data_IF_046924088007
#
_entry.id   IF_046924088007
#
_cell.length_a   1.000
_cell.length_b   1.000
_cell.length_c   1.000
_cell.angle_alpha   90.00
_cell.angle_beta   90.00
_cell.angle_gamma   90.00
#
_symmetry.space_group_name_H-M   'P 1'
#
loop_
_entity.id
_entity.type
_entity.pdbx_description
1 polymer ?
#
# COMPACT_ATOMS: atom_id res chain seq x y z
N UNK A 1 -6.98 -40.71 -9.43
CA UNK A 1 -7.25 -40.26 -8.15
C UNK A 1 -6.62 -39.07 -7.86
N UNK A 2 -6.94 -37.80 -8.00
CA UNK A 2 -6.59 -36.48 -7.60
C UNK A 2 -6.53 -36.20 -6.11
N UNK A 3 -5.13 -36.18 -5.33
CA UNK A 3 -4.61 -36.00 -4.31
C UNK A 3 -5.84 -34.96 -3.85
N UNK A 4 -6.50 -34.98 -2.78
CA UNK A 4 -6.57 -33.65 -2.31
C UNK A 4 -5.96 -33.32 -1.03
N UNK A 5 -5.32 -32.16 -1.58
CA UNK A 5 -4.93 -31.44 -0.84
C UNK A 5 -5.54 -31.12 0.26
N UNK A 6 -5.61 -31.39 1.76
CA UNK A 6 -6.09 -31.27 3.14
C UNK A 6 -6.30 -29.84 3.24
N UNK A 7 -8.15 -29.42 3.16
CA UNK A 7 -8.35 -27.82 3.35
C UNK A 7 -7.73 -27.84 4.56
N UNK A 8 -6.82 -26.99 4.91
CA UNK A 8 -5.63 -26.33 5.95
C UNK A 8 -7.03 -25.68 6.45
N UNK A 9 -7.56 -25.90 7.92
CA UNK A 9 -8.39 -25.40 8.39
C UNK A 9 -7.72 -24.94 10.17
N UNK A 10 -8.11 -23.44 9.98
CA UNK A 10 -7.82 -22.77 11.48
C UNK A 10 -8.57 -22.07 12.29
N UNK A 11 -8.68 -22.43 13.53
CA UNK A 11 -9.89 -21.19 14.29
C UNK A 11 -9.06 -20.43 15.35
N UNK A 12 -9.06 -18.73 14.68
CA UNK A 12 -8.37 -18.37 15.55
C UNK A 12 -9.50 -17.84 16.42
N UNK A 13 -9.55 -18.21 17.99
CA UNK A 13 -9.80 -18.17 18.97
C UNK A 13 -9.88 -17.23 19.83
N UNK A 14 -10.48 -16.57 20.84
CA UNK A 14 -10.92 -15.73 21.33
C UNK A 14 -10.15 -14.07 21.06
N UNK A 15 -10.35 -13.31 19.84
CA UNK A 15 -10.20 -12.07 19.17
C UNK A 15 -10.61 -10.82 19.78
N UNK A 16 -10.12 -10.20 19.75
CA UNK A 16 -10.91 -8.52 19.55
C UNK A 16 -10.54 -8.54 17.82
N UNK A 17 -11.71 -8.74 17.08
CA UNK A 17 -11.54 -8.88 15.71
C UNK A 17 -12.08 -7.27 15.33
N UNK A 18 -11.11 -6.54 14.27
CA UNK A 18 -11.42 -5.86 13.76
C UNK A 18 -12.61 -5.33 12.67
N UNK A 19 -13.58 -4.64 13.08
CA UNK A 19 -15.41 -4.60 12.23
C UNK A 19 -14.50 -3.35 11.39
N UNK A 20 -14.42 -3.76 9.94
CA UNK A 20 -14.29 -2.16 9.57
C UNK A 20 -15.44 -1.05 8.76
N UNK A 21 -17.00 -1.61 8.82
CA UNK A 21 -17.60 -1.48 8.55
C UNK A 21 -18.03 -0.11 9.76
N UNK A 22 -17.89 -0.71 11.11
CA UNK A 22 -17.86 0.02 12.38
C UNK A 22 -16.95 0.38 12.85
N UNK A 23 -15.57 0.46 12.17
CA UNK A 23 -14.34 0.92 12.80
C UNK A 23 -13.62 0.57 13.76
N UNK A 24 -14.02 -0.44 14.82
CA UNK A 24 -14.49 -0.93 15.74
C UNK A 24 -13.90 -2.03 16.07
N UNK A 25 -13.94 -2.79 17.00
CA UNK A 25 -13.37 -3.80 17.72
C UNK A 25 -14.58 -4.59 18.29
N UNK A 26 -14.81 -6.08 18.20
CA UNK A 26 -15.69 -6.81 18.79
C UNK A 26 -14.80 -8.14 19.11
N UNK A 27 -15.55 -9.02 20.14
CA UNK A 27 -14.89 -10.37 20.56
C UNK A 27 -15.49 -11.64 19.98
N UNK A 28 -14.76 -12.21 19.43
CA UNK A 28 -14.55 -13.41 18.51
C UNK A 28 -14.09 -14.37 17.96
N UNK A 29 -14.62 -15.17 17.10
CA UNK A 29 -13.68 -16.18 16.94
C UNK A 29 -13.71 -15.80 15.32
N UNK A 30 -12.47 -16.31 14.68
CA UNK A 30 -12.16 -16.19 13.19
C UNK A 30 -11.58 -17.52 12.83
N UNK A 31 -13.02 -18.09 11.38
CA UNK A 31 -12.81 -19.46 11.59
C UNK A 31 -11.88 -19.32 9.66
N UNK A 32 -10.65 -20.15 9.48
CA UNK A 32 -10.29 -20.07 8.43
C UNK A 32 -9.95 -21.14 7.49
N UNK A 33 -10.40 -21.23 6.34
CA UNK A 33 -10.37 -22.78 5.10
C UNK A 33 -9.34 -22.27 3.80
N UNK A 34 -8.52 -22.95 3.92
CA UNK A 34 -7.73 -22.86 2.23
C UNK A 34 -7.71 -21.71 2.30
N UNK A 35 -7.08 -20.46 3.28
CA UNK A 35 -6.13 -19.89 2.29
C UNK A 35 -7.32 -18.42 2.54
N UNK A 36 -8.58 -18.65 2.87
CA UNK A 36 -9.58 -17.48 3.16
C UNK A 36 -10.34 -17.39 4.38
N UNK A 37 -11.12 -16.36 4.80
CA UNK A 37 -12.18 -16.78 5.70
C UNK A 37 -13.23 -17.07 5.47
N UNK A 38 -13.31 -18.11 6.23
CA UNK A 38 -14.51 -18.98 6.34
C UNK A 38 -16.03 -18.51 6.88
N UNK A 39 -15.58 -18.18 8.37
CA UNK A 39 -16.59 -17.50 8.79
C UNK A 39 -16.30 -16.48 9.78
N UNK A 40 -17.01 -15.86 10.32
CA UNK A 40 -16.22 -14.51 11.87
C UNK A 40 -17.53 -14.47 12.58
N UNK A 41 -17.21 -15.25 13.68
CA UNK A 41 -18.52 -15.43 14.67
C UNK A 41 -18.14 -14.00 15.84
N UNK A 42 -19.14 -13.37 16.36
CA UNK A 42 -19.48 -12.86 17.26
C UNK A 42 -19.72 -13.29 18.66
N UNK A 43 -18.53 -13.88 19.44
CA UNK A 43 -18.39 -14.79 20.73
C UNK A 43 -17.38 -15.88 20.14
N UNK A 44 -17.74 -17.10 20.50
CA UNK A 44 -17.59 -18.25 20.40
C UNK A 44 -17.87 -18.97 19.35
N UNK A 45 -17.19 -19.62 18.57
CA UNK A 45 -17.90 -20.37 17.08
C UNK A 45 -18.13 -21.75 17.38
N UNK A 46 -19.60 -21.61 16.95
CA UNK A 46 -20.18 -23.34 17.21
C UNK A 46 -19.64 -24.28 16.61
N UNK A 47 -18.61 -23.54 15.83
CA UNK A 47 -17.36 -24.87 14.68
C UNK A 47 -16.31 -25.39 16.17
N UNK A 48 -15.42 -24.69 17.23
CA UNK A 48 -14.78 -24.83 18.17
C UNK A 48 -15.31 -26.33 18.10
N UNK A 49 -15.94 -26.87 19.20
CA UNK A 49 -16.23 -28.12 19.63
C UNK A 49 -15.81 -29.04 19.00
N UNK A 50 -16.04 -28.99 17.33
CA UNK A 50 -15.85 -29.52 15.93
C UNK A 50 -14.63 -29.73 15.63
N UNK A 51 -13.91 -29.22 16.33
CA UNK A 51 -12.24 -28.89 15.33
C UNK A 51 -11.30 -29.74 16.85
N UNK A 52 -10.09 -30.48 15.90
CA UNK A 52 -9.17 -30.72 16.90
C UNK A 52 -8.45 -29.62 17.61
N UNK A 53 -7.82 -29.75 18.58
CA UNK A 53 -7.11 -28.55 19.54
C UNK A 53 -6.05 -28.09 18.80
N UNK A 54 -5.08 -28.99 17.83
CA UNK A 54 -4.36 -28.48 16.80
C UNK A 54 -4.56 -27.22 15.85
N UNK A 55 -6.20 -27.41 15.33
CA UNK A 55 -6.58 -26.49 14.85
C UNK A 55 -7.01 -25.17 15.32
N UNK A 56 -6.87 -25.04 16.31
CA UNK A 56 -7.40 -24.17 17.44
C UNK A 56 -6.62 -23.22 17.97
N UNK A 57 -6.03 -21.89 17.86
CA UNK A 57 -5.37 -21.21 18.19
C UNK A 57 -5.75 -19.79 18.79
N UNK A 58 -5.58 -20.20 20.58
CA UNK A 58 -6.24 -19.10 21.40
C UNK A 58 -5.34 -17.91 21.27
N UNK A 59 -5.79 -16.87 21.03
CA UNK A 59 -4.79 -15.42 20.84
C UNK A 59 -4.83 -15.09 22.11
N UNK A 60 -5.96 -15.11 23.12
CA UNK A 60 -5.79 -14.11 24.38
C UNK A 60 -6.37 -13.42 24.87
N UNK A 61 -7.30 -12.97 23.69
CA UNK A 61 -8.02 -11.48 23.45
C UNK A 61 -6.98 -10.55 22.92
N UNK A 62 -6.00 -11.02 22.20
CA UNK A 62 -4.93 -10.09 21.21
C UNK A 62 -5.86 -9.99 20.18
N UNK A 63 -5.66 -7.86 19.50
CA UNK A 63 -6.12 -7.72 18.68
C UNK A 63 -6.14 -8.10 17.16
N UNK A 64 -6.93 -8.58 16.44
CA UNK A 64 -6.49 -9.13 15.07
C UNK A 64 -7.49 -7.89 13.64
N UNK A 65 -6.42 -7.79 13.42
CA UNK A 65 -6.55 -6.63 12.25
C UNK A 65 -6.16 -7.74 10.37
N UNK A 66 -6.93 -6.72 9.79
CA UNK A 66 -6.53 -7.30 8.91
C UNK A 66 -4.74 -7.25 7.90
N UNK A 67 -4.78 -7.98 7.45
CA UNK A 67 -3.26 -7.40 6.77
C UNK A 67 -3.36 -5.74 6.27
N UNK A 68 -1.92 -5.25 6.54
CA UNK A 68 -1.93 -3.78 5.94
C UNK A 68 -1.23 -4.01 4.32
N UNK A 69 -1.92 -2.84 3.81
CA UNK A 69 -1.95 -2.74 2.01
C UNK A 69 -1.11 -1.62 1.79
N UNK A 70 -0.25 -2.00 0.96
CA UNK A 70 0.50 -0.49 0.87
C UNK A 70 0.86 -0.20 -0.53
N UNK A 71 -0.12 0.53 -1.31
CA UNK A 71 0.21 0.82 -2.84
C UNK A 71 1.05 2.08 -3.26
N UNK A 72 1.71 2.66 -2.23
CA UNK A 72 2.80 3.50 -2.53
C UNK A 72 4.26 3.18 -2.09
N UNK A 73 5.01 2.75 -2.38
CA UNK A 73 6.35 1.92 -1.66
C UNK A 73 7.51 2.02 -3.00
N UNK A 74 8.78 2.29 -2.75
CA UNK A 74 9.94 2.04 -3.22
C UNK A 74 11.13 0.62 -3.47
N UNK A 75 11.17 0.90 -2.06
CA UNK A 75 12.13 0.12 -1.69
C UNK A 75 11.80 0.03 0.47
N UNK A 76 12.73 -1.18 0.55
CA UNK A 76 12.61 -1.84 1.93
C UNK A 76 14.09 -2.93 1.99
N UNK A 77 15.06 -2.66 2.88
CA UNK A 77 15.80 -3.47 3.48
C UNK A 77 17.04 -3.45 2.56
N UNK A 78 17.28 -2.27 2.31
CA UNK A 78 18.42 -1.92 1.36
C UNK A 78 17.93 -2.61 -0.19
N UNK A 79 17.03 -2.84 -0.89
CA UNK A 79 16.25 -2.82 -1.99
C UNK A 79 15.40 -1.54 -2.58
N UNK A 80 15.59 -1.73 -4.48
CA UNK A 80 14.33 -0.62 -4.54
C UNK A 80 13.93 -1.41 -5.94
N UNK A 81 12.35 -1.23 -6.13
CA UNK A 81 12.29 -1.84 -7.21
C UNK A 81 12.33 -2.12 -7.90
N UNK A 82 12.89 -0.96 -8.33
CA UNK A 82 12.92 -0.31 -9.72
C UNK A 82 14.45 -1.29 -10.55
N UNK A 83 15.33 -2.02 -9.34
CA UNK A 83 16.72 -2.51 -9.58
C UNK A 83 17.03 -3.78 -9.11
N UNK A 84 16.26 -3.98 -8.05
CA UNK A 84 16.12 -5.65 -7.71
C UNK A 84 16.30 -6.48 -8.16
N UNK A 85 17.29 -7.05 -8.09
CA UNK A 85 17.03 -9.17 -8.35
C UNK A 85 16.18 -9.75 -7.98
N UNK A 86 16.32 -11.12 -8.17
CA UNK A 86 15.08 -12.07 -7.97
C UNK A 86 15.47 -12.39 -6.01
N UNK A 87 16.32 -12.23 -5.84
CA UNK A 87 16.81 -12.61 -3.82
C UNK A 87 16.59 -11.07 -3.45
N UNK A 88 17.26 -9.78 -3.75
CA UNK A 88 16.83 -8.88 -3.14
C UNK A 88 15.30 -8.56 -3.24
N UNK A 89 14.35 -8.88 -3.94
CA UNK A 89 12.89 -8.61 -4.54
C UNK A 89 12.03 -9.95 -3.35
N UNK A 90 12.51 -10.93 -3.20
CA UNK A 90 11.98 -11.91 -2.04
C UNK A 90 12.40 -11.04 -0.45
N UNK A 91 13.69 -10.59 -0.38
CA UNK A 91 14.21 -10.31 1.03
C UNK A 91 13.28 -8.98 1.39
N UNK A 92 13.01 -8.10 0.43
CA UNK A 92 12.29 -6.92 0.39
C UNK A 92 10.70 -7.45 0.70
N UNK A 93 10.31 -8.20 0.12
CA UNK A 93 8.79 -8.71 0.08
C UNK A 93 8.86 -9.30 1.87
N UNK A 94 9.52 -10.02 2.02
CA UNK A 94 9.92 -10.68 3.19
C UNK A 94 9.86 -9.55 4.28
N UNK A 95 10.38 -8.44 4.40
CA UNK A 95 10.79 -7.13 5.25
C UNK A 95 9.38 -6.95 5.22
N UNK A 96 8.74 -6.32 4.34
CA UNK A 96 6.99 -6.39 4.68
C UNK A 96 6.44 -7.02 5.11
N UNK A 97 5.71 -8.24 4.74
CA UNK A 97 5.75 -9.53 6.10
C UNK A 97 5.84 -9.61 7.04
N UNK A 98 7.00 -9.02 7.59
CA UNK A 98 7.59 -9.08 8.93
C UNK A 98 7.07 -7.92 9.52
N UNK A 99 6.33 -6.72 8.81
CA UNK A 99 5.76 -5.49 9.07
C UNK A 99 4.89 -5.42 9.56
N UNK A 100 3.98 -6.75 8.80
CA UNK A 100 2.48 -6.37 9.04
C UNK A 100 1.82 -6.20 8.14
N UNK A 101 2.46 -5.73 6.70
CA UNK A 101 2.09 -5.18 5.62
C UNK A 101 1.84 -6.87 4.75
N UNK A 102 0.81 -7.39 4.02
CA UNK A 102 0.63 -8.53 3.84
C UNK A 102 0.64 -7.87 2.03
N UNK A 103 0.20 -7.25 1.77
CA UNK A 103 0.26 -7.05 0.32
C UNK A 103 0.50 -5.40 0.27
N UNK A 104 1.37 -5.95 -1.32
CA UNK A 104 2.00 -4.11 -1.48
C UNK A 104 1.95 -3.81 -3.21
N UNK A 105 1.94 -2.70 -3.55
CA UNK A 105 2.21 -2.23 -4.61
C UNK A 105 3.34 -1.91 -5.19
N UNK A 106 4.57 -2.44 -5.77
CA UNK A 106 5.69 -2.35 -5.78
C UNK A 106 5.49 -0.62 -6.78
N UNK A 107 6.45 0.32 -6.17
CA UNK A 107 6.20 1.38 -6.98
C UNK A 107 7.59 1.73 -7.75
N UNK A 108 7.20 1.79 -8.91
CA UNK A 108 8.65 2.15 -10.04
C UNK A 108 8.17 3.72 -9.99
N UNK A 109 9.72 4.37 -9.42
CA UNK A 109 9.78 5.61 -9.83
C UNK A 109 10.46 6.12 -11.71
N UNK A 110 10.86 7.19 -11.64
CA UNK A 110 11.17 7.58 -13.23
C UNK A 110 12.35 6.77 -13.95
N UNK A 111 12.40 6.01 -14.62
CA UNK A 111 13.47 5.40 -15.45
C UNK A 111 13.56 5.41 -16.71
N UNK A 112 14.41 4.79 -17.41
CA UNK A 112 14.13 4.60 -19.03
C UNK A 112 13.43 3.91 -19.20
N UNK A 113 12.58 3.63 -20.53
CA UNK A 113 11.58 2.81 -20.89
C UNK A 113 11.80 1.29 -20.67
N UNK A 114 12.61 1.05 -20.82
CA UNK A 114 13.73 -0.41 -20.95
C UNK A 114 13.95 -1.24 -19.59
N UNK A 115 14.60 0.10 -18.80
CA UNK A 115 14.56 -0.36 -17.59
C UNK A 115 13.07 -0.63 -17.06
N UNK A 116 12.09 -0.02 -16.94
CA UNK A 116 10.79 -0.04 -16.66
C UNK A 116 10.04 -1.15 -16.27
N UNK A 117 9.94 -1.02 -18.32
CA UNK A 117 9.66 -2.76 -18.61
C UNK A 117 10.59 -3.92 -18.34
N UNK A 118 12.00 -3.86 -17.83
CA UNK A 118 12.79 -5.05 -17.28
C UNK A 118 12.20 -5.09 -15.98
N UNK A 119 11.70 -4.54 -15.05
CA UNK A 119 11.00 -4.04 -13.82
C UNK A 119 10.36 -4.83 -13.34
N UNK A 120 8.79 -4.45 -14.14
CA UNK A 120 7.62 -4.63 -14.79
C UNK A 120 7.61 -6.40 -14.24
N UNK A 121 8.24 -6.57 -16.05
CA UNK A 121 8.10 -8.34 -15.67
C UNK A 121 9.38 -9.27 -14.89
N UNK A 122 10.20 -8.48 -14.14
CA UNK A 122 10.76 -9.45 -12.89
C UNK A 122 10.20 -9.51 -11.71
N UNK A 123 8.99 -7.99 -11.17
CA UNK A 123 8.19 -8.18 -10.63
C UNK A 123 6.94 -9.02 -10.84
N UNK A 124 6.59 -9.30 -11.82
CA UNK A 124 5.22 -10.33 -12.46
C UNK A 124 5.86 -11.84 -12.38
N UNK A 125 7.12 -11.94 -12.76
CA UNK A 125 7.78 -12.95 -12.21
C UNK A 125 7.45 -13.59 -11.34
N UNK A 126 8.24 -13.00 -10.38
CA UNK A 126 7.99 -13.15 -8.71
C UNK A 126 6.36 -13.29 -8.38
N UNK A 127 5.16 -12.35 -8.91
CA UNK A 127 3.70 -12.29 -8.43
C UNK A 127 3.16 -13.72 -8.87
N UNK A 128 3.67 -13.98 -10.32
CA UNK A 128 3.43 -15.79 -10.95
C UNK A 128 3.93 -16.57 -9.51
N UNK A 129 4.49 -16.96 -9.44
CA UNK A 129 5.05 -17.33 -8.07
C UNK A 129 4.48 -17.85 -6.84
N UNK A 130 3.49 -16.67 -6.53
CA UNK A 130 2.79 -16.87 -4.91
C UNK A 130 2.34 -18.11 -5.04
N UNK A 131 1.44 -18.51 -5.55
CA UNK A 131 0.57 -19.87 -5.28
C UNK A 131 1.83 -21.16 -5.36
N UNK A 132 3.43 -20.86 -5.21
CA UNK A 132 4.06 -21.98 -4.96
C UNK A 132 4.33 -22.36 -2.95
N UNK A 133 3.84 -23.37 -2.99
CA UNK A 133 3.84 -23.48 -1.63
C UNK A 133 4.70 -23.05 -0.65
N UNK A 134 6.04 -23.10 -1.70
CA UNK A 134 7.27 -22.93 -0.48
C UNK A 134 8.04 -21.46 -0.29
N UNK A 135 6.36 -20.72 -0.67
CA UNK A 135 6.53 -19.32 -0.42
C UNK A 135 5.66 -18.89 0.22
N UNK A 136 4.38 -19.23 0.57
CA UNK A 136 3.29 -19.76 1.32
C UNK A 136 3.97 -19.02 2.81
N UNK A 137 3.45 -17.94 3.33
CA UNK A 137 3.77 -16.53 4.59
C UNK A 137 5.62 -16.64 4.79
N UNK A 138 6.25 -16.67 3.60
CA UNK A 138 7.79 -16.31 3.60
C UNK A 138 7.46 -14.83 3.22
N UNK A 139 6.27 -14.00 2.52
CA UNK A 139 6.80 -12.91 1.87
C UNK A 139 5.09 -11.97 1.54
N UNK A 140 5.19 -10.90 1.53
CA UNK A 140 4.20 -10.10 0.92
C UNK A 140 3.57 -10.13 -0.46
N UNK A 141 2.47 -10.58 -0.59
CA UNK A 141 1.59 -10.52 -1.87
C UNK A 141 1.85 -9.47 -2.49
N UNK A 142 2.15 -9.33 -3.91
CA UNK A 142 2.38 -9.01 -4.89
C UNK A 142 0.79 -8.45 -5.89
N UNK A 143 0.42 -7.07 -5.72
CA UNK A 143 -1.15 -6.97 -6.12
C UNK A 143 -1.15 -6.40 -7.16
N UNK A 144 -0.05 -5.70 -7.99
CA UNK A 144 0.53 -5.18 -9.26
C UNK A 144 1.03 -4.40 -8.85
N UNK A 145 1.35 -3.47 -9.54
CA UNK A 145 2.53 -2.40 -9.82
C UNK A 145 1.66 -1.05 -9.59
N UNK A 146 2.51 0.02 -9.26
CA UNK A 146 2.02 1.54 -9.21
C UNK A 146 3.28 1.69 -10.07
N UNK A 147 3.37 2.57 -11.00
CA UNK A 147 3.88 4.04 -11.66
C UNK A 147 4.04 4.83 -11.28
N UNK A 148 4.75 5.39 -10.61
CA UNK A 148 5.22 6.80 -10.06
C UNK A 148 5.84 7.08 -10.98
N UNK A 149 5.91 7.67 -12.03
CA UNK A 149 7.03 8.60 -12.69
C UNK A 149 6.95 8.40 -14.00
N UNK A 150 8.13 9.07 -14.98
CA UNK A 150 8.06 9.51 -16.33
C UNK A 150 7.41 10.87 -16.45
N UNK A 151 6.16 10.42 -16.19
CA UNK A 151 5.08 11.43 -16.84
C UNK A 151 4.52 12.93 -15.82
N UNK A 152 5.80 13.15 -15.03
CA UNK A 152 5.47 14.09 -14.09
C UNK A 152 5.85 15.56 -14.34
N UNK A 153 5.68 16.64 -13.47
CA UNK A 153 5.68 18.33 -13.89
C UNK A 153 7.17 18.24 -13.69
N UNK A 154 8.08 19.11 -14.83
CA UNK A 154 9.82 18.68 -14.09
C UNK A 154 9.80 20.26 -13.08
N UNK A 155 8.11 21.23 -13.10
CA UNK A 155 8.81 22.00 -11.74
C UNK A 155 8.75 21.16 -10.32
N UNK A 156 7.82 20.31 -10.40
CA UNK A 156 7.36 19.07 -9.13
C UNK A 156 8.00 18.01 -9.25
N UNK A 157 9.14 17.69 -9.73
CA UNK A 157 10.19 16.41 -9.90
C UNK A 157 10.08 15.67 -8.50
N UNK A 158 10.54 16.44 -7.71
CA UNK A 158 10.77 15.92 -6.32
C UNK A 158 12.15 15.17 -6.35
N UNK A 159 12.28 13.92 -5.97
CA UNK A 159 13.12 13.12 -6.41
C UNK A 159 13.48 12.17 -7.76
N UNK A 160 13.08 12.93 -8.57
CA UNK A 160 13.10 12.21 -9.57
C UNK A 160 14.54 12.72 -10.52
N UNK A 161 15.17 12.39 -11.11
CA UNK A 161 15.70 12.71 -12.20
C UNK A 161 15.50 13.50 -13.52
N UNK A 162 15.41 14.49 -13.50
CA UNK A 162 14.85 15.65 -14.48
C UNK A 162 15.00 14.72 -16.18
N UNK A 163 16.50 14.23 -16.17
CA UNK A 163 16.42 13.52 -17.71
C UNK A 163 15.59 12.68 -18.37
N UNK A 164 15.02 11.70 -16.65
CA UNK A 164 14.38 11.08 -17.21
C UNK A 164 12.85 11.32 -17.07
N UNK A 165 11.91 11.97 -16.79
CA UNK A 165 11.13 12.69 -17.11
C UNK A 165 10.26 12.44 -18.49
N UNK A 166 9.66 12.13 -19.01
CA UNK A 166 9.01 12.40 -20.44
C UNK A 166 7.67 13.29 -20.32
N UNK A 167 6.88 13.51 -21.66
CA UNK A 167 5.79 14.02 -22.08
C UNK A 167 5.06 13.03 -22.02
N UNK A 168 3.08 13.36 -21.72
CA UNK A 168 2.58 12.13 -21.64
C UNK A 168 2.12 11.62 -22.25
N UNK A 169 2.90 9.78 -22.86
CA UNK A 169 2.34 8.95 -23.65
C UNK A 169 1.68 7.86 -23.66
N UNK A 170 0.17 8.30 -24.19
CA UNK A 170 -0.82 7.29 -23.91
C UNK A 170 -0.14 5.89 -24.72
N UNK A 171 0.23 5.50 -25.86
CA UNK A 171 1.01 4.57 -26.26
C UNK A 171 1.84 4.11 -25.45
N UNK A 172 3.12 4.61 -25.11
CA UNK A 172 4.30 3.68 -24.28
C UNK A 172 3.64 3.69 -23.01
N UNK A 173 2.29 4.39 -22.05
CA UNK A 173 1.92 3.76 -20.99
C UNK A 173 1.08 2.83 -21.44
N UNK A 174 0.54 2.12 -23.03
CA UNK A 174 -0.75 1.06 -22.72
C UNK A 174 0.43 0.18 -22.42
N UNK A 175 1.95 0.20 -23.24
CA UNK A 175 3.01 -0.77 -22.98
C UNK A 175 3.16 -1.21 -22.07
N UNK A 176 3.42 -0.21 -20.69
CA UNK A 176 3.75 -0.81 -20.17
C UNK A 176 2.69 -1.55 -18.99
N UNK A 177 1.10 -0.85 -19.21
CA UNK A 177 -0.24 -1.29 -18.78
C UNK A 177 -0.23 -2.78 -18.53
N UNK A 178 -0.22 -3.31 -19.74
CA UNK A 178 -0.43 -4.38 -20.79
C UNK A 178 1.06 -6.16 -20.62
N UNK A 179 1.97 -4.87 -19.33
CA UNK A 179 2.72 -5.76 -19.26
C UNK A 179 2.23 -6.62 -17.92
N UNK A 180 2.70 -8.20 -17.78
CA UNK A 180 2.17 -8.97 -15.93
C UNK A 180 3.24 -8.58 -15.18
N UNK A 181 2.70 -8.14 -13.91
CA UNK A 181 1.18 -8.83 -13.39
C UNK A 181 0.47 -7.34 -13.58
N UNK A 182 0.79 -6.33 -15.01
CA UNK A 182 0.10 -4.92 -14.83
C UNK A 182 0.31 -4.13 -14.02
N UNK A 183 0.14 -3.26 -14.69
CA UNK A 183 0.44 -1.37 -13.76
C UNK A 183 -1.35 -1.13 -13.34
N UNK A 184 -1.37 -1.52 -11.83
CA UNK A 184 -2.83 -0.79 -11.44
C UNK A 184 -2.92 0.29 -10.96
N UNK A 185 -2.12 0.99 -10.78
CA UNK A 185 -2.12 2.46 -10.11
C UNK A 185 -0.83 3.11 -11.32
N UNK A 186 -1.29 4.62 -11.67
CA UNK A 186 -0.70 5.84 -12.12
C UNK A 186 -0.72 6.77 -11.74
N UNK A 187 0.89 7.34 -11.21
CA UNK A 187 0.39 8.65 -10.78
C UNK A 187 1.24 9.37 -11.96
N UNK A 188 0.53 10.49 -12.36
CA UNK A 188 0.78 11.58 -13.68
C UNK A 188 0.15 12.78 -12.75
N UNK A 189 1.04 13.92 -13.81
CA UNK A 189 1.08 15.46 -13.74
C UNK A 189 -0.21 15.75 -14.72
N UNK A 190 -1.55 16.08 -14.49
CA UNK A 190 -2.51 15.54 -15.20
C UNK A 190 -2.86 16.86 -15.91
N UNK A 191 -2.24 18.03 -15.54
CA UNK A 191 -2.32 19.18 -15.96
C UNK A 191 -1.84 18.96 -17.19
N UNK A 192 -1.17 18.33 -17.41
CA UNK A 192 -0.23 18.18 -18.53
C UNK A 192 -0.85 17.22 -20.06
N UNK A 193 -2.03 16.44 -19.62
CA UNK A 193 -2.55 15.68 -20.39
C UNK A 193 -3.57 17.09 -21.29
N UNK A 194 -3.34 17.35 -21.81
CA UNK A 194 -3.89 18.59 -22.84
C UNK A 194 -5.44 17.86 -23.33
N UNK A 195 -5.13 17.18 -24.24
CA UNK A 195 -6.23 16.43 -24.99
C UNK A 195 -7.26 15.08 -24.20
N UNK A 196 -6.79 14.67 -23.16
CA UNK A 196 -7.51 13.72 -22.10
C UNK A 196 -6.84 12.19 -22.17
N UNK A 197 -5.86 12.13 -23.69
CA UNK A 197 -5.84 10.60 -24.33
C UNK A 197 -5.13 9.78 -23.23
N UNK A 198 -4.14 10.20 -22.60
CA UNK A 198 -3.27 9.58 -21.67
C UNK A 198 -4.30 9.38 -20.25
N UNK A 199 -4.77 9.75 -19.40
CA UNK A 199 -6.40 9.50 -19.11
C UNK A 199 -6.83 8.74 -19.25
N UNK A 200 -7.75 8.36 -20.57
CA UNK A 200 -8.70 7.52 -20.58
C UNK A 200 -8.22 6.37 -21.16
N UNK A 201 -6.45 6.02 -22.09
CA UNK A 201 -5.63 5.05 -22.11
C UNK A 201 -5.73 3.93 -20.76
N UNK A 202 -5.36 5.22 -19.59
CA UNK A 202 -5.21 4.55 -18.81
C UNK A 202 -6.10 3.50 -17.73
N UNK A 203 -7.33 4.25 -18.14
CA UNK A 203 -9.05 3.72 -17.28
C UNK A 203 -9.37 2.65 -18.09
N UNK A 204 -8.71 3.02 -19.61
CA UNK A 204 -9.58 1.95 -20.81
C UNK A 204 -8.74 0.30 -20.37
N UNK A 205 -7.52 0.46 -20.11
CA UNK A 205 -6.71 -0.68 -19.62
C UNK A 205 -6.71 -1.43 -18.36
N UNK A 206 -7.88 -0.16 -17.21
CA UNK A 206 -8.22 -0.96 -15.79
C UNK A 206 -7.50 -0.16 -14.84
N UNK A 207 -6.14 0.20 -15.11
CA UNK A 207 -5.51 1.45 -14.31
C UNK A 207 -6.49 2.60 -13.47
N UNK A 208 -6.18 2.14 -12.11
CA UNK A 208 -6.29 3.77 -11.64
C UNK A 208 -5.34 4.56 -11.65
N UNK A 209 -5.94 6.35 -11.25
CA UNK A 209 -4.80 7.12 -11.58
C UNK A 209 -4.90 8.49 -10.46
N UNK A 210 -3.85 8.43 -10.02
CA UNK A 210 -3.42 9.94 -9.25
C UNK A 210 -2.89 10.91 -9.85
N UNK A 211 -3.35 12.24 -9.35
CA UNK A 211 -2.98 13.33 -9.68
C UNK A 211 -1.47 13.46 -9.01
N UNK A 212 -0.43 13.64 -9.57
CA UNK A 212 0.67 13.86 -8.70
C UNK A 212 1.55 14.52 -8.97
N UNK A 213 2.73 15.39 -8.54
CA UNK A 213 4.03 15.90 -8.89
C UNK A 213 3.48 16.75 -9.81
N UNK A 214 2.38 17.46 -9.79
CA UNK A 214 1.50 18.41 -10.72
C UNK A 214 1.83 20.00 -10.26
N UNK A 215 1.85 21.08 -11.04
CA UNK A 215 1.20 21.74 -10.82
C UNK A 215 -0.30 22.79 -10.88
N UNK A 216 -0.76 21.54 -11.17
CA UNK A 216 -2.14 21.60 -11.64
C UNK A 216 -3.36 23.11 -10.81
N UNK A 217 -3.90 24.02 -11.85
CA UNK A 217 -4.65 24.68 -10.68
C UNK A 217 -5.87 24.03 -10.25
N UNK A 218 -6.36 24.55 -9.28
CA UNK A 218 -8.19 23.85 -8.81
C UNK A 218 -8.85 23.46 -10.10
N UNK A 219 -8.89 24.06 -11.01
CA UNK A 219 -10.00 23.85 -12.33
C UNK A 219 -9.46 22.56 -13.09
N UNK A 220 -8.18 22.85 -12.77
CA UNK A 220 -7.41 21.32 -14.04
C UNK A 220 -7.53 20.31 -12.82
N UNK A 221 -7.43 20.82 -11.93
CA UNK A 221 -7.18 19.63 -10.61
C UNK A 221 -9.16 18.71 -10.82
N UNK A 222 -10.35 19.51 -10.95
CA UNK A 222 -11.25 19.40 -10.97
C UNK A 222 -11.40 18.73 -12.55
N UNK A 223 -10.87 19.25 -13.57
CA UNK A 223 -11.50 18.16 -14.62
C UNK A 223 -11.13 16.80 -14.60
N UNK A 224 -9.44 16.83 -14.01
CA UNK A 224 -9.00 15.58 -14.46
C UNK A 224 -9.87 14.68 -13.38
N UNK A 225 -10.48 15.16 -12.28
CA UNK A 225 -11.55 14.14 -11.84
C UNK A 225 -12.66 13.55 -11.95
N UNK A 226 -13.15 14.79 -12.89
CA UNK A 226 -14.08 14.38 -13.95
C UNK A 226 -13.95 13.57 -14.77
N UNK A 227 -12.78 14.03 -15.68
CA UNK A 227 -12.09 12.83 -16.55
C UNK A 227 -11.95 11.59 -15.70
N UNK A 228 -11.91 11.05 -14.94
CA UNK A 228 -11.87 9.95 -13.97
C UNK A 228 -10.87 9.70 -13.43
N UNK A 229 -9.96 10.27 -12.93
CA UNK A 229 -8.85 10.39 -11.71
C UNK A 229 -9.40 10.04 -10.51
N UNK A 230 -9.00 8.96 -9.80
CA UNK A 230 -9.27 8.33 -8.90
C UNK A 230 -8.71 9.03 -7.01
N UNK A 231 -7.58 9.62 -7.33
CA UNK A 231 -6.82 9.72 -6.39
C UNK A 231 -5.71 11.07 -6.35
N UNK A 232 -5.28 11.16 -5.68
CA UNK A 232 -4.09 12.34 -4.87
C UNK A 232 -2.92 11.97 -4.56
N UNK A 233 -1.55 11.52 -5.04
CA UNK A 233 -0.97 11.03 -4.74
C UNK A 233 -0.16 12.18 -4.00
N UNK A 234 0.33 11.24 -2.59
CA UNK A 234 0.89 12.14 -1.46
C UNK A 234 0.54 13.17 -1.01
N UNK A 235 -0.69 13.51 -0.78
CA UNK A 235 -1.18 15.08 -0.65
C UNK A 235 -0.21 16.06 0.42
N UNK A 236 -0.41 17.08 -0.51
CA UNK A 236 0.94 18.47 0.07
C UNK A 236 1.83 17.90 -1.14
N UNK A 237 2.81 17.05 -0.74
CA UNK A 237 3.90 16.79 -1.41
C UNK A 237 3.77 16.97 -2.77
N UNK A 238 4.77 17.35 -3.24
CA UNK A 238 5.16 17.99 -4.81
C UNK A 238 3.73 18.47 -5.60
N UNK A 239 3.18 19.19 -4.80
CA UNK A 239 2.07 20.23 -5.33
C UNK A 239 2.43 21.55 -4.97
N UNK A 240 1.44 22.40 -5.40
CA UNK A 240 1.02 23.66 -4.97
C UNK A 240 0.79 24.11 -3.72
N UNK A 241 1.40 24.55 -3.02
CA UNK A 241 1.00 24.88 -1.09
C UNK A 241 -0.62 25.50 -1.39
N UNK A 242 -1.25 24.82 -0.40
CA UNK A 242 -2.86 25.22 -0.34
C UNK A 242 -2.72 26.77 0.18
N UNK A 243 -3.45 27.56 -0.91
CA UNK A 243 -3.13 29.40 -0.86
C UNK A 243 -4.19 30.01 -0.82
N UNK A 244 -4.58 30.90 -0.23
CA UNK A 244 -6.14 31.66 0.14
C UNK A 244 -6.66 32.16 -1.56
N UNK A 245 -5.95 32.16 -1.82
CA UNK A 245 -6.05 32.87 -3.61
C UNK A 245 -5.80 31.84 -4.73
N UNK A 246 -5.85 30.83 -4.56
CA UNK A 246 -5.06 29.85 -5.42
C UNK A 246 -5.06 28.28 -4.67
N UNK A 247 -6.35 27.82 -4.54
CA UNK A 247 -6.27 26.70 -3.88
C UNK A 247 -5.43 25.30 -4.74
N UNK A 248 -5.38 25.22 -5.29
CA UNK A 248 -4.91 24.21 -6.65
C UNK A 248 -5.21 22.96 -6.42
N UNK A 249 -4.80 21.36 -6.84
CA UNK A 249 -4.70 20.40 -6.81
C UNK A 249 -5.40 20.30 -5.21
N UNK A 250 -4.64 20.52 -4.03
CA UNK A 250 -4.44 19.95 -2.70
C UNK A 250 -6.13 20.27 -2.55
N UNK A 251 -6.92 21.72 -3.13
CA UNK A 251 -7.92 22.16 -2.42
C UNK A 251 -8.95 21.51 -3.12
N UNK A 252 -8.23 21.21 -4.43
CA UNK A 252 -9.48 20.71 -5.34
C UNK A 252 -9.72 19.08 -4.47
N UNK A 253 -8.84 18.46 -4.33
CA UNK A 253 -8.71 17.01 -3.45
C UNK A 253 -9.53 17.08 -2.71
N UNK A 254 -9.44 17.46 -1.54
CA UNK A 254 -10.04 17.76 0.10
C UNK A 254 -11.65 18.65 -0.17
N UNK A 255 -11.75 18.92 -1.22
CA UNK A 255 -13.16 19.20 -1.21
C UNK A 255 -13.99 18.28 -2.13
N UNK A 256 -13.15 17.09 -2.87
CA UNK A 256 -13.44 16.84 -3.83
C UNK A 256 -14.30 14.98 -2.71
N UNK A 257 -15.50 14.67 -2.52
CA UNK A 257 -15.58 13.84 -1.63
C UNK A 257 -15.23 12.33 -1.96
N UNK A 258 -15.45 12.31 -3.18
CA UNK A 258 -14.63 10.61 -3.95
C UNK A 258 -13.60 10.42 -4.37
N UNK A 259 -12.31 10.99 -4.33
CA UNK A 259 -11.46 11.38 -4.31
C UNK A 259 -10.61 10.88 -3.00
N UNK A 260 -9.44 9.70 -3.53
CA UNK A 260 -8.69 9.08 -2.17
C UNK A 260 -7.45 10.42 -2.56
N UNK A 261 -7.30 10.13 -1.03
CA UNK A 261 -5.90 11.28 -0.63
C UNK A 261 -4.57 10.43 -0.17
N UNK A 262 -4.18 10.26 -0.85
CA UNK A 262 -2.53 9.32 0.06
C UNK A 262 -1.94 10.63 1.02
N UNK A 263 -1.22 9.80 2.20
CA UNK A 263 -0.79 10.55 3.34
C UNK A 263 0.38 9.87 3.48
N UNK A 264 1.60 9.99 3.85
CA UNK A 264 3.13 10.09 4.72
C UNK A 264 2.70 10.83 5.63
N UNK A 265 2.51 9.97 6.73
CA UNK A 265 2.02 9.79 8.44
C UNK A 265 3.39 9.80 9.06
N UNK A 266 4.70 10.52 8.94
CA UNK A 266 5.74 10.12 9.49
C UNK A 266 6.03 11.37 10.31
N UNK A 267 5.25 12.16 10.12
CA UNK A 267 5.25 13.36 11.52
C UNK A 267 6.81 14.49 10.48
N UNK A 268 6.98 14.30 9.19
CA UNK A 268 8.32 14.91 8.25
C UNK A 268 7.77 15.43 7.36
N UNK A 269 6.64 14.31 6.83
CA UNK A 269 6.73 15.22 4.91
C UNK A 269 5.01 15.87 5.37
N UNK A 270 4.22 16.03 6.58
CA UNK A 270 3.49 16.24 6.64
C UNK A 270 3.31 16.52 8.07
N UNK A 271 3.08 18.11 8.66
CA UNK A 271 2.77 18.77 9.69
C UNK A 271 1.22 17.86 10.56
N UNK A 272 1.25 18.02 11.74
CA UNK A 272 0.09 16.65 12.41
C UNK A 272 -1.22 17.84 12.23
N UNK A 273 -0.77 19.10 11.61
CA UNK A 273 -2.56 19.83 11.52
C UNK A 273 -3.18 19.75 10.70
N UNK A 274 -2.00 19.36 9.43
CA UNK A 274 -2.23 19.39 8.25
C UNK A 274 -2.53 17.65 7.66
N UNK A 275 -1.99 17.16 8.07
CA UNK A 275 -2.59 15.43 8.97
C UNK A 275 -4.48 15.49 9.20
N UNK A 276 -4.87 16.61 10.37
CA UNK A 276 -6.00 16.87 11.01
C UNK A 276 -6.96 17.59 9.92
N UNK A 277 -6.30 18.31 9.13
CA UNK A 277 -7.16 18.89 8.20
C UNK A 277 -7.67 18.05 7.31
N UNK A 278 -6.79 17.30 6.72
CA UNK A 278 -6.92 16.27 5.58
C UNK A 278 -8.31 15.11 6.14
N UNK A 279 -8.12 14.83 7.45
CA UNK A 279 -9.01 13.72 8.35
C UNK A 279 -10.32 14.27 8.60
N UNK A 280 -10.39 15.66 8.29
CA UNK A 280 -11.81 16.69 8.80
C UNK A 280 -11.93 16.46 7.62
N UNK A 281 -11.72 16.86 6.29
CA UNK A 281 -12.66 16.79 5.26
C UNK A 281 -12.82 15.43 4.28
N UNK A 282 -11.48 14.76 4.59
CA UNK A 282 -11.65 13.34 3.26
C UNK A 282 -12.18 12.04 4.12
N UNK A 283 -12.54 12.47 5.39
CA UNK A 283 -13.23 10.47 6.07
C UNK A 283 -12.52 9.65 5.84
N UNK A 284 -13.08 8.96 4.97
CA UNK A 284 -12.72 7.37 4.50
C UNK A 284 -12.39 7.67 3.68
N UNK A 285 -11.86 8.59 2.39
CA UNK A 285 -10.66 8.51 1.49
C UNK A 285 -9.31 8.80 1.53
N UNK A 286 -9.06 8.90 2.63
CA UNK A 286 -7.64 8.72 3.00
C UNK A 286 -6.98 7.56 3.23
N UNK A 287 -5.59 7.13 2.27
CA UNK A 287 -4.89 6.31 1.78
C UNK A 287 -3.68 6.63 2.93
N UNK A 288 -3.55 6.08 3.63
CA UNK A 288 -2.22 5.70 4.35
C UNK A 288 -1.13 4.93 3.47
N UNK A 289 -0.07 5.64 3.21
CA UNK A 289 1.37 4.88 2.44
C UNK A 289 2.13 5.20 3.00
N UNK A 290 3.80 4.48 2.58
CA UNK A 290 4.87 4.58 3.30
C UNK A 290 5.48 5.75 2.54
N UNK A 291 5.39 5.31 1.20
CA UNK A 291 6.38 6.26 0.26
C UNK A 291 8.01 5.66 0.58
N UNK A 292 7.89 4.04 0.86
CA UNK A 292 9.21 4.20 1.45
C UNK A 292 10.16 3.99 0.64
N UNK A 293 11.47 3.55 0.82
CA UNK A 293 12.99 3.54 0.28
C UNK A 293 13.61 2.31 0.94
N UNK A 294 14.69 2.39 0.07
CA UNK A 294 16.02 1.34 0.51
C UNK A 294 15.88 1.73 1.72
N UNK A 295 16.52 2.75 1.92
CA UNK A 295 16.42 2.44 3.70
C UNK A 295 15.61 2.01 4.64
N UNK A 296 14.62 2.31 4.57
CA UNK A 296 13.27 1.66 5.30
C UNK A 296 13.82 0.30 5.94
N UNK A 297 13.77 0.36 7.32
CA UNK A 297 14.26 -1.11 8.57
C UNK A 297 16.51 -0.95 8.08
N UNK A 298 16.73 -0.42 7.93
CA UNK A 298 17.77 -0.18 7.98
C UNK A 298 18.63 1.14 8.74
N UNK A 299 19.49 0.99 9.35
CA UNK A 299 20.44 2.06 9.77
C UNK A 299 20.51 2.99 8.93
N UNK A 300 20.69 4.46 10.00
CA UNK A 300 21.03 5.60 8.68
C UNK A 300 22.29 5.56 7.78
N UNK A 301 22.15 6.37 7.10
CA UNK A 301 23.82 6.25 6.21
C UNK A 301 23.05 6.83 4.71
N UNK A 302 24.34 6.37 3.99
CA UNK A 302 24.26 6.65 2.88
C UNK A 302 22.94 5.23 2.01
N UNK A 303 21.82 5.73 0.98
CA UNK A 303 20.86 5.09 0.31
C UNK A 303 20.94 5.28 -1.22
N UNK A 304 19.93 5.22 -1.90
CA UNK A 304 19.47 5.67 -3.19
C UNK A 304 17.77 5.38 -3.07
N UNK A 305 17.21 6.49 -3.78
CA UNK A 305 16.04 6.70 -4.54
C UNK A 305 15.85 6.49 -6.17
N UNK A 306 15.50 5.78 -6.66
CA UNK A 306 15.55 6.26 -8.15
C UNK A 306 16.55 6.48 -8.61
N UNK A 307 17.70 5.53 -8.37
CA UNK A 307 19.38 5.90 -8.54
C UNK A 307 20.14 7.15 -7.85
N UNK A 308 18.73 8.13 -7.27
CA UNK A 308 19.34 9.35 -6.89
C UNK A 308 20.06 9.00 -5.36
N UNK A 309 21.52 9.59 -5.37
CA UNK A 309 21.79 9.68 -3.82
C UNK A 309 21.10 10.18 -2.70
N UNK A 310 21.02 9.20 -1.91
CA UNK A 310 20.00 9.82 -0.35
C UNK A 310 20.53 9.41 0.67
N UNK A 311 21.08 10.48 1.53
CA UNK A 311 21.59 10.92 2.95
C UNK A 311 20.48 10.33 4.10
N UNK A 312 20.42 9.59 4.13
CA UNK A 312 19.49 9.18 5.65
C UNK A 312 20.11 9.72 7.37
N UNK A 313 19.58 10.22 7.69
CA UNK A 313 20.18 11.23 9.33
C UNK A 313 18.66 10.73 10.07
N UNK A 314 18.39 10.49 11.66
CA UNK A 314 17.74 10.42 12.04
C UNK A 314 16.63 9.85 11.60
N UNK A 315 16.21 8.75 10.95
CA UNK A 315 15.19 8.54 9.80
C UNK A 315 14.78 9.10 8.69
N UNK A 316 15.31 10.30 8.80
CA UNK A 316 15.03 11.22 7.26
C UNK A 316 15.99 11.21 6.37
N UNK A 317 15.26 10.88 4.87
CA UNK A 317 15.74 10.73 4.14
C UNK A 317 15.75 11.72 3.23
N UNK A 318 16.73 12.77 2.17
CA UNK A 318 17.18 13.99 1.84
C UNK A 318 18.06 13.58 0.73
N UNK A 319 17.93 14.26 -0.31
CA UNK A 319 18.91 14.37 -1.57
C UNK A 319 20.18 15.62 -0.63
N UNK A 320 20.87 15.49 -1.59
CA UNK A 320 22.34 16.53 -1.53
C UNK A 320 21.81 17.65 -1.50
N UNK A 321 20.86 18.02 -2.54
CA UNK A 321 20.31 19.60 -2.76
C UNK A 321 19.13 19.76 -1.53
N UNK A 322 19.00 18.98 -0.44
CA UNK A 322 18.07 19.00 0.57
C UNK A 322 16.63 18.64 0.74
N UNK A 323 16.43 18.25 -0.89
CA UNK A 323 14.93 17.59 -0.98
C UNK A 323 14.55 16.13 0.04
N UNK A 324 13.25 16.26 0.08
CA UNK A 324 12.60 14.87 1.01
C UNK A 324 13.04 14.22 -0.06
N UNK A 325 12.85 12.89 0.34
CA UNK A 325 13.35 11.92 -0.64
C UNK A 325 12.87 10.66 -0.50
N UNK A 326 11.65 9.99 -0.49
CA UNK A 326 11.05 9.14 0.18
C UNK A 326 10.63 8.98 1.68
N UNK A 327 10.48 7.85 2.28
CA UNK A 327 10.40 8.06 3.87
C UNK A 327 11.05 6.58 4.27
N UNK A 328 11.26 6.27 5.44
CA UNK A 328 11.70 5.03 6.08
C UNK A 328 10.42 4.34 7.01
N UNK A 329 9.55 4.87 6.54
CA UNK A 329 8.32 4.75 7.71
C UNK A 329 7.63 3.73 7.73
N UNK A 330 7.27 2.57 8.57
CA UNK A 330 6.56 1.30 8.45
C UNK A 330 5.00 1.99 8.35
N UNK A 331 4.36 1.35 7.75
CA UNK A 331 3.13 1.13 7.86
C UNK A 331 2.10 1.10 9.31
N UNK A 332 2.64 0.61 9.65
CA UNK A 332 1.91 0.35 10.88
C UNK A 332 2.48 1.75 12.08
N UNK A 333 3.57 2.38 11.77
CA UNK A 333 3.74 3.27 12.75
C UNK A 333 2.89 4.42 11.91
N UNK A 334 2.88 4.47 10.26
CA UNK A 334 2.06 5.71 10.11
C UNK A 334 0.28 5.33 10.22
N UNK A 335 0.13 4.39 10.91
CA UNK A 335 -1.05 3.78 11.37
C UNK A 335 -1.62 4.71 12.52
N UNK A 336 -0.23 4.12 13.40
CA UNK A 336 -0.37 4.94 15.22
C UNK A 336 -0.68 6.57 14.80
N UNK A 337 0.61 6.73 13.92
CA UNK A 337 0.87 8.37 13.73
C UNK A 337 -0.48 9.23 13.36
N UNK A 338 -1.10 8.34 12.32
CA UNK A 338 -2.12 8.79 11.70
C UNK A 338 -3.46 8.97 13.30
N UNK A 339 -3.69 8.78 13.92
CA UNK A 339 -4.65 7.99 14.93
C UNK A 339 -4.39 9.18 15.94
N UNK A 340 -2.89 9.62 16.57
CA UNK A 340 -2.66 10.77 17.03
C UNK A 340 -2.27 11.82 16.48
N UNK A 341 -2.10 11.95 15.45
CA UNK A 341 -2.07 13.48 14.54
C UNK A 341 -3.59 13.91 14.13
N UNK A 342 -4.25 13.17 13.80
CA UNK A 342 -5.76 13.53 13.39
C UNK A 342 -6.90 13.19 14.23
N UNK A 343 -6.20 12.88 15.88
CA UNK A 343 -7.12 12.71 16.89
C UNK A 343 -8.14 11.68 16.29
N UNK A 344 -7.99 10.64 15.69
CA UNK A 344 -8.96 9.47 15.19
C UNK A 344 -8.84 8.43 15.64
N UNK A 345 -10.07 7.60 16.05
CA UNK A 345 -9.72 6.13 17.21
C UNK A 345 -9.05 4.99 15.96
N UNK A 346 -8.12 4.44 16.34
CA UNK A 346 -6.96 3.19 16.20
C UNK A 346 -7.56 2.89 14.98
N UNK A 347 -9.31 2.09 14.84
CA UNK A 347 -10.19 1.43 13.59
C UNK A 347 -10.08 2.17 12.84
N UNK A 348 -10.68 3.59 12.62
CA UNK A 348 -10.38 4.82 12.00
C UNK A 348 -9.02 4.74 11.36
N UNK A 349 -7.91 4.74 11.73
CA UNK A 349 -6.54 4.84 11.38
C UNK A 349 -6.08 3.36 10.52
N UNK A 350 -6.76 2.23 10.95
CA UNK A 350 -6.79 0.94 10.20
C UNK A 350 -7.27 0.76 9.08
N UNK A 351 -8.64 1.31 8.75
CA UNK A 351 -9.18 1.49 7.55
C UNK A 351 -8.35 2.18 6.72
N UNK A 352 -7.75 3.34 6.96
CA UNK A 352 -6.57 4.21 5.84
C UNK A 352 -5.67 3.25 5.47
N UNK A 353 -5.49 2.33 6.32
CA UNK A 353 -4.35 1.44 5.79
C UNK A 353 -4.13 -0.14 5.14
N UNK A 354 -5.68 -0.10 5.11
CA UNK A 354 -6.43 -1.49 5.10
C UNK A 354 -7.26 -1.35 3.74
N UNK A 355 -8.78 -0.85 4.06
CA UNK A 355 -9.77 -1.16 3.05
C UNK A 355 -9.70 0.37 2.04
N UNK A 356 -9.34 1.28 2.91
CA UNK A 356 -9.02 2.39 2.06
C UNK A 356 -7.97 2.36 0.48
N UNK A 357 -6.70 1.81 0.75
CA UNK A 357 -5.88 1.80 -0.28
C UNK A 357 -6.75 0.11 -0.96
N UNK A 358 -6.92 -0.50 -0.60
CA UNK A 358 -7.64 -1.92 -1.11
C UNK A 358 -9.06 -0.90 -1.99
N UNK A 359 -9.63 -0.29 -1.82
CA UNK A 359 -10.99 0.10 -2.58
C UNK A 359 -10.08 1.14 -3.61
N UNK A 360 -9.24 1.85 -3.05
CA UNK A 360 -8.08 2.78 -4.35
C UNK A 360 -8.11 1.92 -5.39
N UNK A 361 -7.46 0.59 -5.29
CA UNK A 361 -6.78 -0.51 -6.52
C UNK A 361 -7.89 -1.56 -6.52
N UNK A 362 -9.01 -0.99 -6.54
CA UNK A 362 -9.91 -2.26 -6.99
C UNK A 362 -9.80 -3.40 -6.38
N UNK A 363 -9.40 -3.52 -5.32
CA UNK A 363 -9.05 -5.16 -4.41
C UNK A 363 -9.65 -4.99 -3.17
N UNK A 364 -11.00 -4.51 -2.67
CA UNK A 364 -11.88 -4.61 -1.67
C UNK A 364 -12.67 -5.80 -2.17
N UNK A 365 -12.67 -6.52 -2.67
CA UNK A 365 -13.44 -7.85 -2.51
C UNK A 365 -12.37 -8.66 -1.77
N UNK A 366 -11.41 -9.01 -2.16
CA UNK A 366 -10.81 -9.84 -2.04
C UNK A 366 -9.56 -9.36 -0.68
N UNK A 367 -9.17 -8.41 -0.52
CA UNK A 367 -8.51 -7.93 0.96
C UNK A 367 -9.14 -6.43 1.32
N UNK A 368 -8.44 -5.90 2.74
CA UNK A 368 -8.36 -4.92 2.93
C UNK A 368 -9.59 -5.14 4.39
N UNK A 369 -10.05 -6.30 4.51
CA UNK A 369 -11.37 -6.50 5.53
C UNK A 369 -11.51 -8.17 6.55
N UNK A 370 -11.85 -7.97 7.64
CA UNK A 370 -11.65 -9.56 7.84
C UNK A 370 -12.97 -10.26 7.47
N UNK A 371 -14.03 -10.28 6.78
CA UNK A 371 -15.44 -10.76 6.33
C UNK A 371 -14.97 -11.91 5.46
N UNK A 372 -16.14 -12.87 5.44
CA UNK A 372 -16.03 -14.22 4.26
C UNK A 372 -15.88 -13.85 3.07
N UNK A 373 -15.00 -15.30 2.45
CA UNK A 373 -14.39 -15.05 1.21
C UNK A 373 -13.54 -14.37 1.06
N UNK A 374 -13.32 -13.22 1.61
CA UNK A 374 -12.03 -12.63 1.80
C UNK A 374 -10.09 -13.61 1.88
N UNK A 375 -9.22 -12.98 1.04
CA UNK A 375 -7.66 -13.63 1.88
C UNK A 375 -8.01 -14.20 3.44
N UNK A 376 -7.07 -14.86 4.02
CA UNK A 376 -6.62 -15.06 5.13
C UNK A 376 -5.29 -14.14 5.41
N UNK A 377 -5.75 -13.02 5.02
CA UNK A 377 -4.38 -12.26 5.10
C UNK A 377 -4.31 -11.12 6.72
N UNK A 378 -3.78 -11.75 7.37
CA UNK A 378 -3.75 -11.02 9.20
C UNK A 378 -3.06 -10.54 9.59
N UNK A 379 -2.79 -9.55 10.68
CA UNK A 379 -1.93 -8.70 11.73
C UNK A 379 -2.60 -9.28 12.72
N UNK A 380 -1.80 -10.40 13.85
CA UNK A 380 -2.06 -10.43 15.07
C UNK A 380 -1.25 -9.44 15.88
N UNK A 381 -1.44 -8.38 16.64
CA UNK A 381 -1.02 -7.00 17.61
C UNK A 381 -0.92 -7.61 19.10
N UNK A 382 0.52 -7.82 19.93
CA UNK A 382 0.70 -7.54 21.08
C UNK A 382 -0.05 -6.68 21.81
N UNK A 383 -0.22 -6.28 23.40
CA UNK A 383 -0.78 -5.54 23.85
C UNK A 383 0.06 -4.31 23.95
N UNK A 384 1.05 -4.42 23.19
CA UNK A 384 2.11 -2.79 23.01
C UNK A 384 1.51 -2.23 22.05
N UNK A 385 0.81 -3.24 21.11
CA UNK A 385 0.75 -2.59 19.65
C UNK A 385 1.64 -3.09 18.41
N UNK A 386 2.57 -3.71 19.02
CA UNK A 386 3.58 -4.64 18.23
C UNK A 386 3.48 -5.81 17.09
N UNK A 387 3.82 -6.33 15.96
CA UNK A 387 3.45 -7.60 15.69
C UNK A 387 3.15 -8.50 16.45
N UNK A 388 2.31 -9.22 16.78
CA UNK A 388 2.96 -10.70 17.39
C UNK A 388 2.82 -11.73 16.86
N UNK A 389 1.88 -12.27 15.25
CA UNK A 389 1.84 -12.39 14.58
C UNK A 389 1.60 -12.02 12.87
N UNK A 390 2.20 -12.51 12.01
CA UNK A 390 1.12 -11.96 10.52
C UNK A 390 1.09 -13.11 9.74
N UNK A 391 0.13 -13.45 9.43
CA UNK A 391 -0.12 -14.44 8.01
C UNK A 391 -0.49 -13.63 7.02
N UNK A 392 -0.11 -14.48 5.40
CA UNK A 392 -0.41 -14.13 4.33
C UNK A 392 -0.73 -15.19 3.20
N UNK A 393 -2.01 -15.23 3.02
CA UNK A 393 -2.86 -16.73 2.08
C UNK A 393 -3.19 -17.56 3.16
N UNK A 394 -3.18 -17.16 4.71
CA UNK A 394 -3.46 -18.19 5.67
C UNK A 394 -2.71 -19.18 6.26
N UNK A 395 -1.47 -18.38 6.07
CA UNK A 395 -0.24 -19.17 6.19
C UNK A 395 0.64 -18.11 7.37
N UNK A 396 1.26 -18.20 8.64
CA UNK A 396 2.07 -17.47 9.31
C UNK A 396 2.63 -17.27 8.82
N UNK A 397 4.01 -15.85 8.98
CA UNK A 397 4.99 -15.19 8.57
C UNK A 397 6.38 -16.43 9.72
N UNK A 398 7.65 -17.02 9.20
CA UNK A 398 8.01 -17.74 10.14
C UNK A 398 7.85 -18.49 10.40
N UNK A 399 6.98 -19.69 10.15
CA UNK A 399 6.34 -20.67 9.95
C UNK A 399 7.18 -22.15 9.12
N UNK A 400 8.46 -21.87 9.66
CA UNK A 400 9.25 -23.03 8.72
C UNK A 400 9.42 -24.19 9.46
N UNK A 401 8.51 -25.00 8.37
CA UNK A 401 8.32 -26.70 8.70
C UNK A 401 7.66 -26.72 10.34
N UNK A 402 6.71 -26.31 10.40
CA UNK A 402 5.82 -27.05 11.15
C UNK A 402 4.95 -27.49 10.23
N UNK A 403 5.08 -28.84 10.35
CA UNK A 403 4.44 -29.71 9.11
C UNK A 403 3.12 -29.12 9.07
N UNK A 404 2.15 -29.30 7.73
CA UNK A 404 0.79 -28.98 8.09
C UNK A 404 0.06 -29.91 9.00
N UNK A 405 -0.31 -28.69 9.89
CA UNK A 405 -1.35 -28.87 11.04
C UNK A 405 -2.59 -29.35 10.54
#
# INVERSE_FOLDING_TARGET
>A
MQERVPLFMLLIANAAIYDAAARGFFRGDLLLEGGRIAEVSRGISARREKLPDSAVLDVGGRTVLPGLVDIHTHGRAGGDFGSADGAMLERMLASYLASGVTTVLPTLASAEPTALREAIRRIGEAAAQESAPSLAGRRAHIAGVHLEGRYLNPAKRGAHAPELLAPLDADELEGFLRAMPGVRHVTAALELDADGSFLRRALSCGATVGLGHSTATYEQAMRAFADGATAVTHLYNALPPLHHRAGGAVCAALLSPDISCELICDGFHIAPEMVRLAATLKRERLVLITDSMEATGCPDGEYRIAGMPVTVKDGKARTHDGAIAGSTLSLLDGVRNYAAFAGVSFGTAVYAATMAPAIEVGLEHEIGSLEPGKRADLLILNADGTPAQVMCGGVFCGSANRGAV
#
